data_IF_663711549388
#
_entry.id   IF_663711549388
#
_cell.length_a   1.000
_cell.length_b   1.000
_cell.length_c   1.000
_cell.angle_alpha   90.00
_cell.angle_beta   90.00
_cell.angle_gamma   90.00
#
_symmetry.space_group_name_H-M   'P 1'
#
loop_
_entity.id
_entity.type
_entity.pdbx_description
1 polymer ?
#
# COMPACT_ATOMS: atom_id res chain seq x y z
N UNK A 1 -6.11 -18.92 -7.46
CA UNK A 1 -5.99 -17.16 -7.02
C UNK A 1 -4.86 -17.00 -6.33
N UNK A 2 -4.44 -15.97 -6.58
CA UNK A 2 -3.11 -15.08 -5.62
C UNK A 2 -4.04 -15.18 -4.04
N UNK A 3 -3.38 -15.41 -3.30
CA UNK A 3 -3.34 -15.16 -1.92
C UNK A 3 -3.14 -13.67 -1.54
N UNK A 4 -3.59 -12.87 -1.65
CA UNK A 4 -3.55 -11.16 -1.83
C UNK A 4 -4.57 -10.62 -0.48
N UNK A 5 -4.36 -10.33 0.40
CA UNK A 5 -5.60 -9.89 1.45
C UNK A 5 -6.21 -8.25 0.95
N UNK A 6 -5.01 -7.46 0.16
CA UNK A 6 -6.40 -6.44 -0.39
C UNK A 6 -6.11 -6.39 -1.58
N UNK A 7 -6.34 -7.79 -2.64
CA UNK A 7 -6.76 -7.30 -3.64
C UNK A 7 -7.21 -8.66 -4.11
N UNK A 8 -8.68 -8.39 -4.95
CA UNK A 8 -9.49 -9.51 -5.43
C UNK A 8 -9.79 -9.25 -6.70
N UNK A 9 -10.31 -10.35 -7.70
CA UNK A 9 -10.64 -10.20 -9.04
C UNK A 9 -12.48 -10.46 -9.06
N UNK A 10 -12.78 -9.70 -9.70
CA UNK A 10 -14.55 -10.17 -9.28
C UNK A 10 -14.39 -10.18 -11.49
N UNK A 11 -15.50 -11.09 -11.68
CA UNK A 11 -15.43 -11.79 -12.97
C UNK A 11 -16.70 -11.59 -13.02
N UNK A 12 -17.45 -11.01 -14.29
CA UNK A 12 -19.40 -11.22 -14.25
C UNK A 12 -19.64 -11.28 -15.71
N UNK A 13 -20.45 -12.39 -15.85
CA UNK A 13 -20.59 -12.28 -17.49
C UNK A 13 -21.98 -11.16 -17.30
N UNK A 14 -21.88 -10.80 -19.03
CA UNK A 14 -22.73 -9.79 -19.16
C UNK A 14 -23.05 -9.83 -20.69
N UNK A 15 -24.32 -9.33 -21.19
CA UNK A 15 -25.42 -9.36 -21.90
C UNK A 15 -24.16 -9.77 -23.46
N UNK A 16 -23.20 -8.77 -23.79
CA UNK A 16 -22.17 -9.38 -24.84
C UNK A 16 -21.01 -9.80 -24.49
N UNK A 17 -20.69 -10.53 -23.36
CA UNK A 17 -19.48 -10.91 -23.16
C UNK A 17 -19.26 -10.72 -21.57
N UNK A 18 -17.58 -10.36 -21.04
CA UNK A 18 -17.35 -10.63 -19.61
C UNK A 18 -16.79 -9.60 -19.37
N UNK A 19 -16.74 -9.37 -17.82
CA UNK A 19 -16.37 -8.21 -17.70
C UNK A 19 -15.66 -8.76 -16.31
N UNK A 20 -14.09 -7.93 -16.13
CA UNK A 20 -12.97 -8.19 -14.92
C UNK A 20 -13.00 -6.86 -14.32
N UNK A 21 -13.09 -7.28 -13.31
CA UNK A 21 -12.76 -5.97 -11.99
C UNK A 21 -11.75 -6.77 -11.17
N UNK A 22 -10.73 -5.85 -11.08
CA UNK A 22 -9.82 -5.62 -9.90
C UNK A 22 -10.25 -4.66 -8.92
N UNK A 23 -10.66 -5.54 -7.86
CA UNK A 23 -10.99 -4.57 -6.64
C UNK A 23 -9.78 -4.52 -5.45
N UNK A 24 -9.69 -3.73 -4.84
CA UNK A 24 -9.07 -2.82 -3.79
C UNK A 24 -9.84 -2.96 -2.24
N UNK A 25 -9.10 -3.96 -0.78
CA UNK A 25 -9.92 -3.10 0.33
C UNK A 25 -8.80 -2.39 0.65
N UNK A 26 -9.55 -1.08 0.98
CA UNK A 26 -9.30 0.47 1.10
C UNK A 26 -8.91 0.25 2.83
N UNK A 27 -10.27 -0.14 3.62
CA UNK A 27 -10.56 -0.23 5.02
C UNK A 27 -11.17 -1.51 5.39
N UNK A 28 -10.95 -1.83 6.16
CA UNK A 28 -12.28 -3.34 6.74
C UNK A 28 -13.04 -3.46 6.78
N UNK A 29 -13.97 -2.00 6.57
CA UNK A 29 -15.35 -1.94 5.72
C UNK A 29 -15.80 -1.40 4.22
N UNK A 30 -14.59 -1.48 3.50
CA UNK A 30 -14.92 -0.37 2.18
C UNK A 30 -13.61 -1.26 1.26
N UNK A 31 -14.35 -1.79 -0.07
CA UNK A 31 -13.74 -2.36 -1.32
C UNK A 31 -14.25 -1.42 -2.29
N UNK A 32 -12.80 -0.71 -2.79
CA UNK A 32 -13.46 0.15 -4.22
C UNK A 32 -12.55 -0.73 -6.18
N UNK A 33 -13.42 -0.58 -7.01
CA UNK A 33 -12.74 -1.31 -8.55
C UNK A 33 -11.69 -0.16 -8.32
N UNK A 34 -10.52 -0.39 -8.64
CA UNK A 34 -9.29 -0.05 -8.97
C UNK A 34 -8.92 0.05 -10.52
N UNK A 35 -8.98 -1.30 -10.93
CA UNK A 35 -9.44 -1.36 -12.67
C UNK A 35 -10.58 -2.23 -13.10
N UNK A 36 -11.18 -2.19 -14.00
CA UNK A 36 -12.24 -2.84 -14.85
C UNK A 36 -11.99 -2.74 -16.34
N UNK A 37 -12.36 -3.92 -16.82
CA UNK A 37 -12.02 -3.92 -18.87
C UNK A 37 -13.37 -5.30 -18.57
N UNK A 38 -13.98 -4.47 -19.91
CA UNK A 38 -15.29 -5.03 -20.12
C UNK A 38 -15.37 -6.00 -21.56
N UNK A 39 -16.01 -6.71 -22.16
CA UNK A 39 -16.23 -7.54 -23.65
C UNK A 39 -15.28 -8.82 -23.58
N UNK A 40 -14.88 -8.95 -22.56
CA UNK A 40 -13.75 -10.33 -23.20
C UNK A 40 -14.72 -11.44 -23.92
N UNK A 41 -14.11 -11.92 -24.52
CA UNK A 41 -15.26 -12.84 -25.37
C UNK A 41 -15.21 -14.43 -24.58
N UNK A 42 -14.65 -14.60 -23.32
CA UNK A 42 -14.89 -15.82 -22.46
C UNK A 42 -14.30 -15.52 -20.71
N UNK A 43 -14.97 -15.83 -20.17
CA UNK A 43 -14.23 -15.89 -18.86
C UNK A 43 -12.55 -16.02 -18.56
N UNK A 44 -12.12 -17.05 -18.91
CA UNK A 44 -10.78 -16.92 -18.96
C UNK A 44 -9.56 -16.19 -19.40
N UNK A 45 -10.36 -15.97 -20.55
CA UNK A 45 -9.60 -14.29 -21.41
C UNK A 45 -9.59 -13.03 -20.14
N UNK A 46 -10.72 -12.87 -19.72
CA UNK A 46 -11.22 -11.64 -18.58
C UNK A 46 -10.25 -11.98 -17.32
N UNK A 47 -10.35 -13.51 -16.87
CA UNK A 47 -9.43 -13.97 -15.74
C UNK A 47 -8.03 -13.91 -15.81
N UNK A 48 -7.54 -14.08 -17.22
CA UNK A 48 -6.36 -13.81 -17.14
C UNK A 48 -5.51 -12.59 -17.85
N UNK A 49 -6.49 -11.27 -18.10
CA UNK A 49 -6.14 -10.10 -18.13
C UNK A 49 -5.90 -9.53 -16.68
N UNK A 50 -7.06 -10.01 -15.73
CA UNK A 50 -7.17 -9.38 -14.24
C UNK A 50 -5.95 -9.58 -13.34
N UNK A 51 -5.26 -10.87 -13.54
CA UNK A 51 -4.14 -11.64 -13.33
C UNK A 51 -2.98 -11.09 -13.54
N UNK A 52 -3.09 -10.76 -14.90
CA UNK A 52 -1.54 -10.09 -15.23
C UNK A 52 -1.36 -8.70 -14.67
N UNK A 53 -3.11 -8.00 -14.75
CA UNK A 53 -3.16 -6.82 -14.27
C UNK A 53 -2.58 -6.52 -12.87
N UNK A 54 -3.37 -7.73 -12.19
CA UNK A 54 -3.25 -8.05 -10.56
C UNK A 54 -1.90 -7.86 -10.38
N UNK A 55 -0.73 -8.56 -11.02
CA UNK A 55 0.55 -8.71 -10.38
C UNK A 55 1.33 -7.23 -10.73
N UNK A 56 0.74 -6.29 -11.42
CA UNK A 56 1.71 -4.83 -11.48
C UNK A 56 0.95 -3.77 -10.33
N UNK A 57 -0.11 -4.53 -10.11
CA UNK A 57 -0.69 -3.46 -8.80
C UNK A 57 -0.26 -4.50 -7.43
N UNK A 58 0.42 -5.58 -7.17
CA UNK A 58 0.97 -5.88 -6.10
C UNK A 58 2.82 -5.53 -5.86
N UNK A 59 3.04 -5.59 -7.15
CA UNK A 59 4.76 -4.86 -7.68
C UNK A 59 4.43 -3.97 -7.02
N UNK A 60 3.50 -2.63 -7.26
CA UNK A 60 3.43 -1.26 -7.02
C UNK A 60 3.03 -1.07 -5.96
N UNK A 61 2.65 -2.07 -4.85
CA UNK A 61 2.25 -1.51 -3.39
C UNK A 61 3.41 -1.86 -2.77
N UNK A 62 4.42 -3.09 -3.33
CA UNK A 62 5.82 -3.49 -2.53
C UNK A 62 6.41 -1.96 -2.36
N UNK A 63 6.70 -1.92 -3.91
CA UNK A 63 7.89 -0.56 -3.97
C UNK A 63 7.19 0.84 -2.98
N UNK A 64 6.04 0.98 -2.85
CA UNK A 64 5.51 1.53 -2.19
C UNK A 64 5.62 1.76 -0.75
N UNK A 65 5.05 0.25 -0.45
CA UNK A 65 5.41 0.39 1.02
C UNK A 65 6.86 0.65 1.83
N UNK A 66 8.19 -0.28 1.04
CA UNK A 66 9.54 0.07 1.19
C UNK A 66 10.08 1.24 1.33
N UNK A 67 9.10 2.26 0.18
CA UNK A 67 9.63 3.51 0.02
C UNK A 67 9.15 4.42 1.65
N UNK A 68 7.65 3.91 2.03
CA UNK A 68 7.10 4.78 3.20
C UNK A 68 8.06 4.04 4.45
N UNK A 69 8.30 2.77 4.25
CA UNK A 69 9.43 2.30 5.39
C UNK A 69 10.81 3.01 6.00
N UNK A 70 11.41 3.34 4.56
CA UNK A 70 12.25 4.10 4.26
C UNK A 70 12.02 5.56 5.03
N UNK A 71 11.13 5.88 4.70
CA UNK A 71 10.99 7.59 5.45
C UNK A 71 10.24 7.58 6.73
N UNK A 72 9.81 6.30 7.18
CA UNK A 72 9.53 6.48 8.54
C UNK A 72 10.81 6.08 9.12
N UNK A 73 11.79 5.37 8.90
CA UNK A 73 13.03 5.38 9.70
C UNK A 73 14.05 6.46 9.53
N UNK A 74 14.30 7.47 8.37
CA UNK A 74 14.46 8.59 8.69
C UNK A 74 13.83 9.63 9.93
N UNK A 75 12.42 9.89 9.81
CA UNK A 75 12.16 10.81 10.80
C UNK A 75 12.07 10.24 11.94
N UNK A 76 11.92 8.57 12.30
CA UNK A 76 12.36 8.30 13.47
C UNK A 76 13.91 8.49 14.09
N UNK A 77 14.92 8.43 13.34
CA UNK A 77 16.04 8.49 13.61
C UNK A 77 16.20 10.46 13.60
N UNK A 78 15.61 11.16 13.28
CA UNK A 78 15.60 12.53 13.28
C UNK A 78 14.94 13.07 14.65
N UNK A 79 13.84 12.09 14.74
CA UNK A 79 13.02 12.65 16.04
C UNK A 79 14.24 12.21 17.24
N UNK A 80 14.91 10.96 17.05
CA UNK A 80 15.65 10.54 18.22
C UNK A 80 17.35 11.29 18.09
N UNK A 81 17.52 11.72 17.44
CA UNK A 81 18.08 13.06 17.72
C UNK A 81 18.23 14.06 17.98
N UNK A 82 17.08 14.81 17.34
CA UNK A 82 16.24 16.03 18.11
C UNK A 82 16.34 15.92 20.11
N UNK A 83 15.84 14.92 20.22
CA UNK A 83 15.20 14.67 21.27
C UNK A 83 16.84 14.24 21.97
N UNK A 84 17.97 13.70 21.82
CA UNK A 84 18.97 13.41 22.44
C UNK A 84 19.65 14.76 22.91
N UNK A 85 19.67 15.69 21.40
CA UNK A 85 20.28 17.18 21.50
C UNK A 85 19.73 17.88 22.60
N UNK A 86 18.29 17.98 22.57
CA UNK A 86 17.46 18.69 23.63
C UNK A 86 17.74 18.08 25.42
N UNK A 87 18.17 16.78 25.33
CA UNK A 87 18.24 15.90 26.70
C UNK A 87 19.63 16.62 26.93
N UNK A 88 20.48 16.81 26.41
CA UNK A 88 21.86 17.25 26.57
C UNK A 88 21.81 18.94 26.64
N UNK A 89 20.92 19.39 25.98
CA UNK A 89 20.82 21.09 26.31
C UNK A 89 20.44 20.99 27.27
N UNK A 90 19.63 20.12 27.88
CA UNK A 90 18.68 20.03 29.20
C UNK A 90 19.49 20.23 30.70
N UNK A 91 20.60 18.63 30.56
CA UNK A 91 21.97 18.70 31.15
C UNK A 91 22.67 19.44 31.66
N UNK A 92 22.90 20.44 30.11
CA UNK A 92 23.83 21.27 30.55
C UNK A 92 23.50 22.49 30.91
N UNK A 93 22.05 22.84 30.96
CA UNK A 93 21.73 23.81 31.72
C UNK A 93 21.46 23.59 33.05
N UNK A 94 21.12 22.57 33.62
CA UNK A 94 20.48 21.97 35.04
C UNK A 94 22.14 22.19 35.56
N UNK A 95 23.12 21.71 35.03
CA UNK A 95 24.89 21.59 35.55
C UNK A 95 25.38 23.19 35.91
N UNK A 96 25.08 23.94 34.45
CA UNK A 96 25.23 25.29 35.20
C UNK A 96 24.15 26.23 36.15
N UNK A 97 23.15 25.61 36.09
CA UNK A 97 22.63 26.12 37.64
C UNK A 97 22.94 25.98 39.21
N UNK A 98 23.87 24.77 39.15
CA UNK A 98 24.32 24.07 40.23
C UNK A 98 25.82 24.83 40.59
N UNK A 99 26.51 25.24 39.38
CA UNK A 99 27.85 25.94 39.92
C UNK A 99 28.05 27.76 40.19
#
# INVERSE_FOLDING_TARGET
>A
MSKNPKFAIRLTEKRNGWSAEITRQVTSRKVVVSKRETGFDSEAKAQAWAEQELAGFIQNQVVRNERKAAQRQEREAEQLAAQVRKEEARKARDTAEDE
#
